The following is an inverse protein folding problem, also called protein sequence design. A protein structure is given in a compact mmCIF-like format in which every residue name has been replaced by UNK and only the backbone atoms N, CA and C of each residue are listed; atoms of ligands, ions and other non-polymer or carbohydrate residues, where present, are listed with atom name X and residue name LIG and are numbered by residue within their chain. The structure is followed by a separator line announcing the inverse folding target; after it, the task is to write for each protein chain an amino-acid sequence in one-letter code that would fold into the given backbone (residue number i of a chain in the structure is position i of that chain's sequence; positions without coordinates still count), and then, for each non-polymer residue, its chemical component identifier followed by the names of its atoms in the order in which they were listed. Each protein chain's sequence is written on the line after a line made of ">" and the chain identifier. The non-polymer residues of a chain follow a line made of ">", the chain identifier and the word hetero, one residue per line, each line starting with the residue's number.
data_IF_079214660524
#
_entry.id   IF_079214660524
#
_cell.length_a   1.000
_cell.length_b   1.000
_cell.length_c   1.000
_cell.angle_alpha   90.00
_cell.angle_beta   90.00
_cell.angle_gamma   90.00
#
_symmetry.space_group_name_H-M   'P 1'
#
loop_
_entity.id
_entity.type
_entity.pdbx_description
1 polymer ?
#
# COMPACT_ATOMS: atom_id res chain seq x y z
N UNK A 1 -31.30 -18.12 7.87
CA UNK A 1 -30.91 -16.54 6.98
C UNK A 1 -29.30 -16.48 6.50
N UNK A 2 -29.20 -16.87 5.53
CA UNK A 2 -28.10 -16.55 4.58
C UNK A 2 -27.34 -15.62 4.52
N UNK A 3 -26.04 -15.25 5.35
CA UNK A 3 -25.78 -13.71 4.72
C UNK A 3 -24.77 -13.91 3.87
N UNK A 4 -24.97 -13.03 2.59
CA UNK A 4 -24.29 -13.05 1.08
C UNK A 4 -22.81 -12.38 1.81
N UNK A 5 -22.20 -12.87 1.69
CA UNK A 5 -20.90 -12.42 1.32
C UNK A 5 -20.80 -10.56 0.47
N UNK A 6 -20.29 -9.55 0.82
CA UNK A 6 -20.32 -8.20 0.80
C UNK A 6 -18.26 -8.21 -0.40
N UNK A 7 -18.69 -7.52 -1.10
CA UNK A 7 -17.39 -7.00 -2.15
C UNK A 7 -17.62 -5.68 -2.32
N UNK A 8 -16.76 -4.90 -1.62
CA UNK A 8 -16.21 -3.45 -2.00
C UNK A 8 -15.03 -2.90 -2.78
N UNK A 9 -15.35 -2.50 -4.42
CA UNK A 9 -14.45 -2.41 -5.28
C UNK A 9 -13.96 -0.53 -4.78
N UNK A 10 -12.81 -0.22 -4.48
CA UNK A 10 -12.19 1.38 -4.27
C UNK A 10 -11.08 1.46 -5.53
N UNK A 11 -11.20 2.43 -5.81
CA UNK A 11 -9.89 2.98 -6.46
C UNK A 11 -9.71 4.43 -5.84
N UNK A 12 -8.50 4.15 -5.35
CA UNK A 12 -7.28 4.94 -4.79
C UNK A 12 -8.47 5.70 -3.82
N UNK A 13 -9.09 5.56 -2.32
CA UNK A 13 -10.16 6.03 -1.91
C UNK A 13 -9.29 6.87 -0.50
N UNK A 14 -8.10 7.64 -0.58
CA UNK A 14 -7.51 8.11 0.20
C UNK A 14 -6.66 9.20 -0.76
N UNK A 15 -6.62 9.10 -1.58
CA UNK A 15 -5.82 9.99 -2.65
C UNK A 15 -6.20 11.27 -2.35
N UNK A 16 -5.45 12.34 -2.29
CA UNK A 16 -5.77 13.69 -2.12
C UNK A 16 -6.36 14.15 -0.76
N UNK A 17 -6.78 13.45 0.33
CA UNK A 17 -7.26 13.61 1.47
C UNK A 17 -5.75 13.81 2.39
N UNK A 18 -6.18 14.61 3.41
CA UNK A 18 -5.16 14.65 4.50
C UNK A 18 -5.40 13.55 5.30
N UNK A 19 -4.12 13.52 6.37
CA UNK A 19 -3.40 12.37 7.14
C UNK A 19 -5.03 11.97 8.03
N UNK A 20 -5.53 12.71 8.65
CA UNK A 20 -6.62 12.14 9.48
C UNK A 20 -7.78 11.61 8.60
N UNK A 21 -7.87 12.17 7.68
CA UNK A 21 -9.24 11.83 7.36
C UNK A 21 -8.63 10.20 6.35
N UNK A 22 -7.26 10.22 5.73
CA UNK A 22 -7.02 8.69 5.29
C UNK A 22 -7.11 7.91 6.47
N UNK A 23 -7.04 8.21 8.36
CA UNK A 23 -7.00 7.21 8.66
C UNK A 23 -8.29 6.99 9.31
N UNK A 24 -9.35 8.30 9.19
CA UNK A 24 -10.24 7.51 9.43
C UNK A 24 -11.11 6.51 8.08
N UNK A 25 -10.96 6.89 7.04
CA UNK A 25 -11.46 6.02 6.00
C UNK A 25 -10.69 4.60 6.42
N UNK A 26 -9.40 4.51 6.63
CA UNK A 26 -8.92 3.23 6.87
C UNK A 26 -9.86 2.75 8.27
N UNK A 27 -10.00 3.36 8.95
CA UNK A 27 -10.55 2.62 10.41
C UNK A 27 -11.70 1.79 9.86
N UNK A 28 -12.51 2.87 9.07
CA UNK A 28 -13.90 2.46 8.55
C UNK A 28 -13.81 1.72 7.88
N UNK A 29 -12.97 1.44 6.59
CA UNK A 29 -12.98 0.28 5.78
C UNK A 29 -12.60 -1.07 6.68
N UNK A 30 -11.88 -0.98 7.91
CA UNK A 30 -11.36 -1.91 8.79
C UNK A 30 -12.59 -2.60 9.35
N UNK A 31 -13.21 -1.91 9.76
CA UNK A 31 -14.91 -2.12 10.66
C UNK A 31 -15.69 -2.39 9.41
N UNK A 32 -15.85 -2.26 8.21
CA UNK A 32 -16.76 -3.00 7.29
C UNK A 32 -16.06 -4.50 7.24
N UNK A 33 -15.00 -4.54 6.63
CA UNK A 33 -14.38 -5.72 6.70
C UNK A 33 -14.48 -7.05 8.32
N UNK A 34 -14.55 -6.56 9.36
CA UNK A 34 -15.02 -7.06 10.83
C UNK A 34 -16.79 -7.45 10.36
N UNK A 35 -17.04 -6.92 9.26
CA UNK A 35 -18.80 -7.01 9.50
C UNK A 35 -18.59 -8.15 8.14
N UNK A 36 -18.00 -8.45 7.79
CA UNK A 36 -17.96 -9.64 6.73
C UNK A 36 -18.20 -9.06 5.07
N UNK A 37 -17.42 -7.71 5.17
CA UNK A 37 -17.64 -7.01 3.71
C UNK A 37 -16.03 -7.05 3.35
N UNK A 38 -15.84 -8.27 2.33
CA UNK A 38 -14.32 -7.98 1.46
C UNK A 38 -13.94 -6.60 1.06
N UNK A 39 -13.05 -5.93 1.63
CA UNK A 39 -12.75 -4.71 0.45
C UNK A 39 -11.40 -4.84 0.21
N UNK A 40 -11.20 -4.83 -1.40
CA UNK A 40 -10.20 -4.20 -2.38
C UNK A 40 -10.07 -3.10 -2.67
N UNK A 41 -8.83 -2.60 -2.71
CA UNK A 41 -8.95 -1.20 -2.87
C UNK A 41 -7.53 -1.08 -3.68
N UNK A 42 -7.06 -0.13 -4.54
CA UNK A 42 -6.23 0.52 -5.52
C UNK A 42 -5.66 1.05 -4.92
N UNK A 43 -4.04 1.37 -4.45
CA UNK A 43 -3.93 2.67 -3.88
C UNK A 43 -2.19 3.12 -4.21
N UNK A 44 -1.48 3.96 -4.15
CA UNK A 44 0.35 4.25 -4.01
C UNK A 44 0.60 4.27 -2.79
N UNK A 45 -0.68 4.68 -1.89
CA UNK A 45 0.29 5.07 -0.66
C UNK A 45 0.57 3.92 0.01
N UNK A 46 1.67 3.46 -0.27
CA UNK A 46 2.77 2.02 0.51
C UNK A 46 2.52 1.84 1.65
N UNK A 47 3.12 3.32 2.47
CA UNK A 47 3.21 3.53 3.94
C UNK A 47 2.24 3.19 4.86
N UNK A 48 0.49 3.57 3.98
CA UNK A 48 -0.47 3.53 4.07
C UNK A 48 -1.08 2.26 4.30
N UNK A 49 -1.25 1.48 3.53
CA UNK A 49 -1.14 -0.12 3.31
C UNK A 49 -0.20 -0.70 4.29
N UNK A 50 1.08 -0.46 4.41
CA UNK A 50 1.76 -1.03 5.47
C UNK A 50 1.49 -0.99 7.25
N UNK A 51 0.91 0.50 7.01
CA UNK A 51 0.25 0.65 8.49
C UNK A 51 -1.38 0.01 9.05
N UNK A 52 -2.28 -0.53 7.94
CA UNK A 52 -3.19 -0.39 8.20
C UNK A 52 -4.06 -2.19 7.71
N UNK A 53 -3.23 -2.31 6.38
CA UNK A 53 -3.61 -3.67 5.85
C UNK A 53 -3.19 -4.67 5.70
N UNK A 54 -3.78 -5.78 6.26
CA UNK A 54 -3.28 -7.49 6.20
C UNK A 54 -2.78 -8.21 5.27
N UNK A 55 -2.97 -7.61 4.05
CA UNK A 55 -3.14 -7.98 2.55
C UNK A 55 -2.67 -7.53 1.69
N UNK A 56 -1.26 -7.15 0.70
CA UNK A 56 -1.23 -6.57 -0.68
C UNK A 56 -0.81 -7.59 -1.35
N UNK A 57 -1.40 -7.09 -3.00
CA UNK A 57 -0.85 -7.96 -4.25
C UNK A 57 -0.30 -6.65 -4.64
N UNK A 58 0.91 -6.76 -5.31
CA UNK A 58 1.83 -5.57 -5.94
C UNK A 58 0.87 -6.18 -7.32
N UNK A 59 1.21 -5.53 -8.63
CA UNK A 59 0.76 -5.86 -9.75
C UNK A 59 1.71 -4.69 -10.75
N UNK A 60 2.39 -5.13 -11.68
CA UNK A 60 2.61 -4.27 -12.54
C UNK A 60 2.69 -5.72 -14.32
N UNK A 61 1.79 -5.18 -14.66
CA UNK A 61 1.16 -6.14 -15.53
C UNK A 61 0.88 -7.29 -15.63
N UNK A 62 1.28 -7.91 -14.57
CA UNK A 62 1.35 -9.24 -13.73
C UNK A 62 1.45 -9.44 -12.40
N UNK A 63 1.00 -10.19 -11.41
CA UNK A 63 1.11 -10.31 -9.98
C UNK A 63 3.05 -10.47 -9.95
N UNK A 64 2.80 -9.31 -9.20
CA UNK A 64 4.56 -9.67 -8.81
C UNK A 64 5.01 -10.62 -8.10
N UNK A 65 3.82 -9.59 -6.63
CA UNK A 65 4.31 -10.49 -5.37
C UNK A 65 2.59 -10.40 -4.50
N UNK A 66 2.55 -11.08 -3.15
CA UNK A 66 1.05 -11.32 -2.72
C UNK A 66 1.58 -11.52 -1.48
N UNK A 67 0.98 -10.89 -0.40
CA UNK A 67 1.28 -11.27 1.05
C UNK A 67 0.70 -10.38 2.25
N UNK A 68 1.47 -10.66 3.14
CA UNK A 68 1.70 -9.50 4.11
C UNK A 68 2.50 -8.81 4.15
N UNK A 69 2.35 -7.44 3.87
CA UNK A 69 3.32 -6.03 3.61
C UNK A 69 4.41 -6.30 4.53
N UNK A 70 4.76 -6.70 5.23
CA UNK A 70 5.84 -6.91 5.88
C UNK A 70 6.74 -7.79 5.36
N UNK A 71 6.08 -8.91 4.69
CA UNK A 71 6.99 -9.58 4.07
C UNK A 71 7.01 -9.61 2.40
N UNK A 72 6.41 -9.05 2.03
CA UNK A 72 6.27 -8.27 0.40
C UNK A 72 6.42 -6.89 -0.05
N UNK A 73 6.83 -6.45 0.97
CA UNK A 73 7.42 -5.15 0.89
C UNK A 73 9.25 -4.91 1.14
N UNK A 74 9.70 -5.69 -0.37
CA UNK A 74 11.09 -5.83 -0.04
C UNK A 74 11.69 -4.61 -1.20
N UNK A 75 13.23 -4.37 -1.10
CA UNK A 75 13.36 -3.56 -2.53
C UNK A 75 12.88 -4.43 -3.43
N UNK A 76 13.69 -5.73 -3.29
CA UNK A 76 13.21 -6.00 -4.99
C UNK A 76 11.70 -6.49 -5.89
N UNK A 77 10.82 -6.44 -4.16
CA UNK A 77 9.27 -6.51 -5.30
C UNK A 77 8.72 -4.93 -5.35
N UNK A 78 9.48 -4.30 -4.64
CA UNK A 78 8.99 -2.83 -5.13
C UNK A 78 9.75 -1.91 -6.26
N UNK A 79 11.35 -2.76 -6.68
CA UNK A 79 11.49 -2.25 -7.46
C UNK A 79 10.89 -2.83 -9.07
N UNK A 80 10.58 -4.13 -8.75
CA UNK A 80 10.03 -4.84 -9.81
C UNK A 80 8.69 -4.43 -10.42
N UNK A 81 7.69 -3.96 -9.07
CA UNK A 81 6.25 -3.16 -8.93
C UNK A 81 6.66 -1.94 -9.98
N UNK A 82 6.90 -0.99 -9.23
CA UNK A 82 7.34 0.70 -10.08
C UNK A 82 8.12 0.44 -10.73
N UNK A 83 9.19 -0.31 -10.80
CA UNK A 83 10.44 -0.18 -12.27
C UNK A 83 11.33 1.31 -11.97
N UNK A 84 11.26 1.01 -10.48
CA UNK A 84 11.95 2.38 -9.78
C UNK A 84 12.79 1.79 -8.61
N UNK A 85 14.16 2.62 -7.91
CA UNK A 85 14.21 2.22 -6.63
C UNK A 85 13.79 2.84 -6.03
N UNK A 86 13.62 2.15 -4.57
CA UNK A 86 12.98 2.17 -3.59
C UNK A 86 13.58 1.97 -2.14
N UNK A 87 13.57 2.62 -1.23
CA UNK A 87 14.13 2.27 -0.43
C UNK A 87 12.95 1.75 0.69
N UNK A 88 13.39 1.03 1.72
CA UNK A 88 12.76 -0.02 2.50
C UNK A 88 13.21 0.20 3.66
N UNK A 89 13.17 0.67 4.84
CA UNK A 89 13.32 0.88 6.41
C UNK A 89 12.30 0.42 7.55
N UNK A 90 12.75 0.22 8.29
CA UNK A 90 11.25 -0.39 9.32
C UNK A 90 11.50 0.77 10.50
N UNK A 91 10.44 1.10 11.30
CA UNK A 91 10.10 2.17 12.32
C UNK A 91 9.15 1.50 13.06
N UNK A 92 9.82 0.79 14.11
CA UNK A 92 8.36 0.43 15.47
C UNK A 92 7.97 -0.25 14.80
N UNK A 93 8.93 -1.96 14.34
CA UNK A 93 8.02 -2.74 13.61
C UNK A 93 7.05 -3.21 12.33
N UNK A 94 7.44 -2.02 11.77
CA UNK A 94 6.59 -1.27 10.73
C UNK A 94 7.12 -1.12 9.26
N UNK A 95 7.06 -1.26 8.32
CA UNK A 95 7.97 -1.34 7.14
C UNK A 95 7.69 0.40 6.65
N UNK A 96 8.25 1.36 6.22
CA UNK A 96 8.53 2.41 5.79
C UNK A 96 9.23 2.80 4.60
N UNK A 97 8.64 3.00 3.06
CA UNK A 97 8.99 3.08 2.08
C UNK A 97 9.04 4.35 1.38
N UNK A 98 10.03 4.64 1.05
CA UNK A 98 10.55 6.08 0.28
C UNK A 98 11.34 5.83 -0.61
N UNK A 99 11.03 7.34 -1.98
CA UNK A 99 11.58 7.24 -3.05
C UNK A 99 13.07 7.12 -2.75
N UNK A 100 13.84 6.29 -4.21
CA UNK A 100 15.42 6.27 -3.89
C UNK A 100 16.37 7.79 -4.11
N UNK A 101 16.55 8.15 -3.28
CA UNK A 101 17.60 9.56 -3.31
C UNK A 101 18.37 9.72 -4.16
N UNK A 102 18.54 8.92 -4.88
CA UNK A 102 19.21 9.80 -6.28
C UNK A 102 18.59 10.17 -7.39
N UNK A 103 17.03 10.41 -6.76
CA UNK A 103 15.70 10.92 -7.65
C UNK A 103 16.24 12.16 -7.56
N UNK A 104 16.35 12.52 -6.47
CA UNK A 104 16.93 13.90 -5.91
C UNK A 104 18.19 14.50 -6.47
N UNK A 105 19.04 13.68 -6.40
CA UNK A 105 20.71 14.09 -6.41
C UNK A 105 20.60 14.00 -8.29
N UNK A 106 19.81 13.71 -8.88
CA UNK A 106 20.11 13.56 -10.67
C UNK A 106 20.27 15.17 -10.96
N UNK A 107 19.88 15.76 -10.51
CA UNK A 107 19.76 17.10 -11.00
C UNK A 107 21.02 18.06 -10.76
N UNK A 108 22.20 16.56 -10.71
CA UNK A 108 22.27 17.02 -10.64
C UNK A 108 23.61 16.65 -11.97
N UNK A 109 22.60 16.28 -12.00
CA UNK A 109 23.04 15.91 -12.30
C UNK A 109 23.93 16.58 -12.50
N UNK A 110 23.45 16.65 -12.45
CA UNK A 110 23.25 16.64 -12.41
C UNK A 110 23.30 16.93 -12.57
N UNK A 111 23.14 17.00 -12.65
CA UNK A 111 23.11 17.73 -12.82
C UNK A 111 22.97 17.90 -13.11
#
# INVERSE_FOLDING_TARGET
>A
LVSSPKLLLLDEPTSGVDIKTRDDVMHLLDDLNHQDVTVIMTTHEINAVAAHLPRVVCVNGEIVDDGAPNDIFTPDVLKRTYNADILVTEYMGMKLVAESPHFFGQKDHDH
#
